data_IF_676456524150
#
_entry.id   IF_676456524150
#
_cell.length_a   1.000
_cell.length_b   1.000
_cell.length_c   1.000
_cell.angle_alpha   90.00
_cell.angle_beta   90.00
_cell.angle_gamma   90.00
#
_symmetry.space_group_name_H-M   'P 1'
#
loop_
_entity.id
_entity.type
_entity.pdbx_description
1 polymer ?
#
# COMPACT_ATOMS: atom_id res chain seq x y z
N UNK A 1 10.68 4.30 -28.43
CA UNK A 1 9.09 4.17 -28.14
C UNK A 1 8.31 5.61 -27.92
N UNK A 2 9.27 6.28 -28.26
CA UNK A 2 9.07 7.90 -27.97
C UNK A 2 7.65 8.71 -28.96
N UNK A 3 7.50 7.92 -30.25
CA UNK A 3 7.10 8.34 -31.60
C UNK A 3 5.54 7.77 -31.16
N UNK A 4 5.48 6.69 -30.89
CA UNK A 4 4.04 5.78 -30.72
C UNK A 4 3.02 6.63 -29.61
N UNK A 5 2.67 7.54 -30.32
CA UNK A 5 1.53 8.06 -29.15
C UNK A 5 -0.02 7.66 -29.46
N UNK A 6 -0.07 6.49 -30.19
CA UNK A 6 -1.55 5.70 -29.52
C UNK A 6 -1.68 4.29 -29.06
N UNK A 7 -0.45 4.29 -28.35
CA UNK A 7 -0.27 3.20 -27.33
C UNK A 7 -0.69 3.65 -25.41
N UNK A 8 -1.74 2.89 -25.34
CA UNK A 8 -2.34 2.90 -24.56
C UNK A 8 -1.80 2.77 -22.92
N UNK A 9 -1.25 1.21 -23.45
CA UNK A 9 -0.54 0.36 -22.21
C UNK A 9 0.61 -0.05 -22.98
N UNK A 10 1.80 0.15 -21.86
CA UNK A 10 3.12 -0.40 -22.01
C UNK A 10 3.43 -1.27 -21.18
N UNK A 11 3.62 -2.81 -21.24
CA UNK A 11 3.94 -3.78 -20.41
C UNK A 11 5.07 -4.18 -21.43
N UNK A 12 6.66 -4.01 -19.99
CA UNK A 12 7.95 -4.40 -20.05
C UNK A 12 8.48 -5.44 -19.53
N UNK A 13 8.62 -6.51 -19.59
CA UNK A 13 8.78 -7.82 -18.71
C UNK A 13 10.69 -8.32 -19.31
N UNK A 14 11.03 -8.52 -17.78
CA UNK A 14 12.21 -9.08 -18.11
C UNK A 14 12.41 -10.88 -17.98
N UNK A 15 13.10 -11.22 -18.78
CA UNK A 15 13.01 -13.02 -18.50
C UNK A 15 14.23 -12.97 -18.19
N UNK A 16 14.63 -13.56 -17.39
CA UNK A 16 16.28 -13.64 -16.79
C UNK A 16 16.54 -13.78 -15.53
N UNK A 17 17.36 -15.43 -14.96
CA UNK A 17 18.09 -15.61 -13.48
C UNK A 17 18.97 -15.31 -13.28
N UNK A 18 19.91 -14.30 -13.43
CA UNK A 18 21.30 -13.45 -13.91
C UNK A 18 20.79 -12.88 -12.45
N UNK A 19 21.80 -12.41 -11.64
CA UNK A 19 21.99 -11.69 -10.87
C UNK A 19 22.62 -10.24 -11.66
N UNK A 20 22.25 -8.96 -11.14
CA UNK A 20 22.62 -7.70 -11.64
C UNK A 20 24.32 -7.62 -11.80
N UNK A 21 24.88 -8.51 -12.87
CA UNK A 21 26.24 -7.96 -13.09
C UNK A 21 26.46 -6.55 -13.83
N UNK A 22 25.21 -6.06 -14.78
CA UNK A 22 25.12 -4.94 -15.68
C UNK A 22 24.08 -4.64 -14.98
N UNK A 23 24.19 -3.94 -13.69
CA UNK A 23 22.57 -2.65 -13.06
C UNK A 23 22.58 -1.39 -14.10
N UNK A 24 23.67 -0.78 -14.51
CA UNK A 24 23.50 0.29 -15.09
C UNK A 24 22.84 0.24 -17.11
N UNK A 25 23.54 -1.13 -17.71
CA UNK A 25 22.97 -1.32 -18.88
C UNK A 25 21.54 -1.94 -19.00
N UNK A 26 20.82 -2.54 -17.59
CA UNK A 26 18.91 -2.25 -17.44
C UNK A 26 18.68 -1.32 -17.30
N UNK A 27 19.22 0.02 -16.69
CA UNK A 27 18.69 1.28 -16.62
C UNK A 27 18.53 2.09 -17.77
N UNK A 28 19.98 1.51 -18.79
CA UNK A 28 20.04 2.34 -20.29
C UNK A 28 18.67 1.58 -21.26
N UNK A 29 18.85 0.16 -21.21
CA UNK A 29 17.80 -0.16 -22.16
C UNK A 29 16.58 0.56 -21.24
N UNK A 30 16.03 0.75 -20.10
CA UNK A 30 14.64 0.80 -19.37
C UNK A 30 14.35 2.78 -19.84
N UNK A 31 15.61 3.29 -20.01
CA UNK A 31 16.03 4.42 -20.26
C UNK A 31 15.53 4.62 -21.59
N UNK A 32 16.11 3.57 -22.88
CA UNK A 32 15.48 4.53 -24.09
C UNK A 32 14.08 3.76 -24.53
N UNK A 33 13.57 2.36 -23.24
CA UNK A 33 11.89 2.32 -23.57
C UNK A 33 10.96 3.27 -23.65
N UNK A 34 11.68 4.57 -22.84
CA UNK A 34 10.69 5.56 -22.46
C UNK A 34 9.41 6.26 -23.80
N UNK A 35 8.40 5.31 -22.99
CA UNK A 35 6.89 5.78 -23.68
C UNK A 35 6.77 7.30 -24.27
N UNK A 36 5.97 7.38 -25.22
CA UNK A 36 5.27 8.80 -25.60
C UNK A 36 4.62 8.87 -24.45
N UNK A 37 4.16 10.80 -24.01
CA UNK A 37 3.28 10.83 -22.96
C UNK A 37 2.10 10.97 -23.36
N UNK A 38 0.98 10.14 -23.86
CA UNK A 38 0.06 9.69 -23.84
C UNK A 38 -0.10 7.92 -23.00
N UNK A 39 0.84 7.44 -22.73
CA UNK A 39 0.30 6.43 -22.07
C UNK A 39 -0.59 6.45 -20.75
N UNK A 40 -1.38 5.61 -20.86
CA UNK A 40 -2.48 5.36 -19.75
C UNK A 40 -2.06 4.12 -18.87
N UNK A 41 -0.99 3.17 -18.78
CA UNK A 41 -0.95 1.85 -18.24
C UNK A 41 0.68 1.90 -18.33
N UNK A 42 1.00 1.30 -17.20
CA UNK A 42 2.12 0.52 -17.51
C UNK A 42 2.91 -0.08 -16.44
N UNK A 43 3.54 -1.17 -16.55
CA UNK A 43 3.35 -2.52 -16.20
C UNK A 43 5.27 -2.92 -16.67
N UNK A 44 6.00 -3.21 -15.06
CA UNK A 44 6.93 -3.43 -15.14
C UNK A 44 7.48 -4.64 -14.24
N UNK A 45 8.00 -6.13 -14.89
CA UNK A 45 7.93 -7.37 -14.36
C UNK A 45 9.27 -7.47 -14.34
N UNK A 46 10.09 -7.84 -13.54
CA UNK A 46 11.23 -8.55 -13.62
C UNK A 46 12.73 -7.51 -13.52
N UNK A 47 12.45 -6.25 -13.63
CA UNK A 47 13.41 -5.07 -13.92
C UNK A 47 14.75 -5.46 -13.19
N UNK A 48 15.79 -5.57 -13.61
CA UNK A 48 16.70 -5.75 -13.09
C UNK A 48 17.70 -4.72 -12.10
N UNK A 49 17.63 -3.38 -12.81
CA UNK A 49 18.37 -2.53 -12.30
C UNK A 49 17.85 -2.26 -11.26
N UNK A 50 19.02 -1.43 -10.19
CA UNK A 50 19.36 -0.98 -8.94
C UNK A 50 18.11 0.28 -8.71
N UNK A 51 18.08 0.64 -10.02
CA UNK A 51 17.28 2.44 -9.82
C UNK A 51 16.67 2.24 -10.83
N UNK A 52 15.13 3.02 -10.83
CA UNK A 52 14.30 3.23 -12.01
C UNK A 52 14.94 5.14 -12.64
N UNK A 53 14.67 4.73 -14.47
CA UNK A 53 14.93 6.00 -14.85
C UNK A 53 14.23 6.83 -14.55
N UNK A 54 14.56 8.53 -14.78
CA UNK A 54 13.58 9.31 -14.13
C UNK A 54 12.23 9.59 -14.49
N UNK A 55 12.71 9.16 -16.05
CA UNK A 55 10.89 9.02 -16.72
C UNK A 55 10.29 8.50 -16.08
N UNK A 56 10.41 7.73 -15.21
CA UNK A 56 9.53 6.71 -14.86
C UNK A 56 8.11 8.06 -13.83
N UNK A 57 8.69 8.55 -13.11
CA UNK A 57 8.19 9.16 -12.23
C UNK A 57 7.35 11.15 -12.77
N UNK A 58 8.36 11.28 -14.21
CA UNK A 58 7.83 12.07 -15.20
C UNK A 58 6.52 12.83 -14.84
N UNK A 59 6.27 13.92 -14.53
CA UNK A 59 4.85 14.67 -14.57
C UNK A 59 4.53 15.01 -15.67
N UNK A 60 5.09 15.05 -16.67
CA UNK A 60 4.60 15.28 -18.09
C UNK A 60 3.74 14.03 -18.17
N UNK A 61 3.72 12.69 -18.01
CA UNK A 61 2.57 12.02 -18.18
C UNK A 61 1.17 11.83 -17.21
N UNK A 62 0.66 13.05 -18.35
CA UNK A 62 -0.92 13.70 -18.02
C UNK A 62 -1.88 12.35 -18.52
N UNK A 63 -1.73 11.27 -18.87
CA UNK A 63 -2.69 11.04 -18.76
C UNK A 63 -2.41 8.90 -18.28
N UNK A 64 -1.04 9.18 -17.81
CA UNK A 64 -0.69 7.93 -16.97
C UNK A 64 -1.87 7.78 -15.63
N UNK A 65 -2.47 6.80 -15.78
CA UNK A 65 -3.97 6.19 -14.59
C UNK A 65 -3.20 5.22 -13.55
N UNK A 66 -2.84 4.14 -14.03
CA UNK A 66 -1.90 2.76 -13.45
C UNK A 66 -0.73 2.43 -14.23
N UNK A 67 -0.43 2.54 -12.67
CA UNK A 67 1.59 1.76 -12.66
C UNK A 67 1.79 0.67 -11.74
N UNK A 68 2.39 -0.52 -12.50
CA UNK A 68 2.01 -2.25 -11.71
C UNK A 68 3.88 -1.90 -11.71
N UNK A 69 4.64 -2.23 -10.73
CA UNK A 69 6.28 -2.35 -10.69
C UNK A 69 5.84 -4.18 -10.07
N UNK A 70 6.50 -4.80 -10.70
CA UNK A 70 6.51 -6.18 -10.20
C UNK A 70 7.74 -6.77 -10.12
N UNK A 71 8.35 -7.62 -9.11
CA UNK A 71 9.52 -9.05 -9.30
C UNK A 71 10.64 -8.26 -9.30
N UNK A 72 10.80 -6.79 -9.10
CA UNK A 72 12.14 -5.96 -9.55
C UNK A 72 13.30 -5.75 -8.22
N UNK A 73 13.57 -6.98 -8.17
CA UNK A 73 14.13 -7.69 -6.71
C UNK A 73 15.28 -6.52 -6.20
N UNK A 74 16.02 -6.18 -7.32
CA UNK A 74 17.53 -5.47 -7.08
C UNK A 74 17.55 -4.54 -6.95
N UNK A 75 15.89 -3.61 -6.96
CA UNK A 75 15.71 -2.00 -7.11
C UNK A 75 16.01 -1.82 -5.40
N UNK A 76 16.45 -0.46 -4.64
CA UNK A 76 16.68 -0.58 -3.80
C UNK A 76 15.99 0.58 -2.85
N UNK A 77 15.32 1.43 -4.58
CA UNK A 77 14.50 3.18 -4.22
C UNK A 77 13.22 3.10 -4.95
N UNK A 78 12.17 3.55 -5.02
CA UNK A 78 11.00 4.20 -5.75
C UNK A 78 11.73 5.40 -6.37
N UNK A 79 11.31 5.86 -7.18
CA UNK A 79 10.70 6.94 -7.63
C UNK A 79 10.04 7.82 -7.57
N UNK A 80 10.15 9.38 -7.50
CA UNK A 80 9.46 9.91 -7.23
C UNK A 80 7.69 10.29 -7.20
N UNK A 81 6.83 8.92 -7.71
CA UNK A 81 5.59 8.59 -8.18
C UNK A 81 4.34 9.46 -7.59
N UNK A 82 4.78 9.90 -6.45
CA UNK A 82 3.70 11.03 -5.66
C UNK A 82 3.63 12.17 -6.87
N UNK A 83 4.54 12.97 -7.77
CA UNK A 83 4.64 13.82 -8.61
C UNK A 83 3.60 13.49 -9.82
N UNK A 84 3.30 12.13 -10.08
CA UNK A 84 2.73 11.38 -11.60
C UNK A 84 1.11 12.34 -10.96
N UNK A 85 0.47 13.08 -11.76
CA UNK A 85 -0.71 14.17 -11.39
C UNK A 85 -2.20 13.01 -11.98
N UNK A 86 -2.07 12.54 -12.65
CA UNK A 86 -3.44 11.47 -13.05
C UNK A 86 -3.20 10.10 -12.28
N UNK A 87 -2.05 9.77 -12.17
CA UNK A 87 -2.45 8.56 -11.39
C UNK A 87 -2.65 8.21 -10.09
N UNK A 88 -4.03 6.71 -10.63
CA UNK A 88 -4.99 6.51 -9.45
C UNK A 88 -4.83 5.49 -9.03
N UNK A 89 -4.30 4.00 -9.84
CA UNK A 89 -3.96 3.39 -9.12
C UNK A 89 -2.24 2.64 -9.23
N UNK A 90 -2.01 2.24 -8.05
CA UNK A 90 -0.32 2.15 -8.01
C UNK A 90 -0.07 1.02 -7.54
N UNK A 91 0.76 -0.30 -8.17
CA UNK A 91 0.58 -1.49 -7.27
C UNK A 91 2.57 -1.89 -7.15
N UNK A 92 2.78 -2.03 -6.42
CA UNK A 92 4.23 -2.50 -5.89
C UNK A 92 4.35 -3.52 -5.41
N UNK A 93 5.13 -4.44 -6.27
CA UNK A 93 4.85 -6.25 -5.66
C UNK A 93 6.45 -6.81 -5.91
N UNK A 94 6.66 -7.93 -4.87
CA UNK A 94 7.72 -8.41 -5.04
C UNK A 94 9.30 -7.75 -5.39
N UNK A 95 9.47 -6.67 -4.57
CA UNK A 95 10.06 -5.71 -4.27
C UNK A 95 11.31 -5.97 -3.48
N UNK A 96 11.75 -6.89 -3.51
CA UNK A 96 13.04 -7.14 -2.55
C UNK A 96 13.97 -6.58 -1.90
N UNK A 97 14.34 -5.67 -2.54
CA UNK A 97 15.62 -4.76 -2.35
C UNK A 97 14.77 -3.59 -1.57
N UNK A 98 13.98 -3.12 -1.21
CA UNK A 98 12.95 -2.09 -1.11
C UNK A 98 13.09 -2.52 0.84
N UNK A 99 14.04 -1.90 1.27
CA UNK A 99 14.27 -1.75 3.08
C UNK A 99 12.77 -0.71 3.63
N UNK A 100 12.64 0.71 2.97
CA UNK A 100 12.38 1.94 3.24
C UNK A 100 11.71 2.66 2.15
N UNK A 101 10.42 3.19 2.46
CA UNK A 101 9.69 3.87 1.77
C UNK A 101 9.75 5.34 1.88
N UNK A 102 10.95 6.06 1.50
CA UNK A 102 11.67 7.59 1.93
C UNK A 102 10.92 8.77 1.27
N UNK A 103 10.87 9.64 2.15
CA UNK A 103 9.84 10.84 1.43
C UNK A 103 10.77 11.56 -0.09
N UNK A 104 11.41 10.81 -0.78
CA UNK A 104 11.72 11.05 -2.26
C UNK A 104 10.53 10.11 -3.13
N UNK A 105 9.88 9.11 -2.31
CA UNK A 105 8.41 8.58 -2.84
C UNK A 105 7.24 9.51 -3.23
N UNK A 106 7.26 10.66 -2.68
CA UNK A 106 6.33 11.69 -3.15
C UNK A 106 7.12 12.61 -3.89
N UNK A 107 8.07 12.88 -4.29
CA UNK A 107 9.00 14.00 -5.11
C UNK A 107 8.79 15.35 -4.58
N UNK A 108 8.88 16.52 -5.32
CA UNK A 108 9.18 17.70 -4.78
C UNK A 108 8.28 18.04 -3.57
N UNK A 109 8.68 18.02 -2.24
CA UNK A 109 8.20 18.77 -1.06
C UNK A 109 7.41 20.29 -1.50
N UNK A 110 7.81 21.17 -2.68
CA UNK A 110 7.07 22.09 -3.17
C UNK A 110 6.19 21.69 -4.07
N UNK A 111 5.24 20.26 -4.29
CA UNK A 111 4.40 20.36 -4.69
C UNK A 111 3.16 20.12 -3.61
N UNK A 112 2.20 21.12 -3.52
CA UNK A 112 1.28 20.90 -2.84
C UNK A 112 0.28 19.96 -2.25
N UNK A 113 0.55 19.30 -2.97
CA UNK A 113 -0.53 17.61 -2.33
C UNK A 113 0.19 16.40 -3.27
N UNK A 114 1.39 15.95 -3.16
CA UNK A 114 1.47 14.28 -3.40
C UNK A 114 0.15 13.37 -3.78
N UNK A 115 0.72 12.40 -4.65
CA UNK A 115 -0.49 11.95 -4.78
C UNK A 115 -2.14 11.94 -4.84
N UNK A 116 -2.09 13.05 -5.70
CA UNK A 116 -3.40 13.76 -5.54
C UNK A 116 -4.50 13.43 -6.22
N UNK A 117 -4.36 12.38 -6.95
CA UNK A 117 -5.32 11.59 -7.83
C UNK A 117 -5.32 10.35 -7.37
N UNK A 118 -4.41 9.89 -6.64
CA UNK A 118 -4.67 8.54 -6.08
C UNK A 118 -5.77 7.71 -4.98
N UNK A 119 -6.33 6.66 -5.96
CA UNK A 119 -7.44 5.99 -5.10
C UNK A 119 -6.73 4.76 -4.49
N UNK A 120 -5.89 4.27 -5.43
CA UNK A 120 -5.71 2.51 -4.67
C UNK A 120 -4.25 2.44 -4.74
N UNK A 121 -3.84 1.94 -3.79
CA UNK A 121 -2.15 1.47 -3.27
C UNK A 121 -1.49 0.49 -2.80
N UNK A 122 -1.24 -0.46 -3.50
CA UNK A 122 -0.67 -2.13 -3.22
C UNK A 122 0.56 -2.54 -2.32
N UNK A 123 1.01 -2.66 -1.71
CA UNK A 123 2.45 -3.22 -1.48
C UNK A 123 1.98 -5.21 -1.11
N UNK A 124 2.72 -5.41 -1.80
CA UNK A 124 2.52 -7.20 -1.78
C UNK A 124 4.38 -7.35 -2.12
N UNK A 125 4.33 -8.97 -0.95
CA UNK A 125 5.47 -9.36 -0.93
C UNK A 125 6.72 -8.50 -1.00
N UNK A 126 6.78 -7.88 0.07
CA UNK A 126 7.79 -6.59 0.18
C UNK A 126 9.01 -7.58 1.65
N UNK A 127 9.95 -8.63 1.64
CA UNK A 127 9.69 -9.46 2.57
C UNK A 127 11.08 -8.39 3.88
N UNK A 128 11.48 -7.56 2.78
CA UNK A 128 12.84 -6.50 3.80
C UNK A 128 12.65 -5.39 4.27
N UNK A 129 11.06 -4.89 3.36
CA UNK A 129 10.68 -3.82 3.81
C UNK A 129 10.36 -3.47 5.69
N UNK A 130 10.61 -2.37 5.73
CA UNK A 130 11.03 -2.39 7.57
C UNK A 130 10.08 -1.12 7.42
N UNK A 131 10.12 0.00 7.23
CA UNK A 131 9.53 1.92 7.52
C UNK A 131 9.13 2.55 6.28
N UNK A 132 8.02 3.03 6.61
CA UNK A 132 7.33 3.96 5.47
C UNK A 132 7.17 5.31 6.27
N UNK A 133 8.33 5.99 5.87
CA UNK A 133 8.27 7.37 6.11
C UNK A 133 6.97 7.94 5.10
N UNK A 134 6.04 9.08 6.32
CA UNK A 134 5.19 9.41 5.82
C UNK A 134 5.46 11.04 6.54
N UNK A 135 5.02 12.58 5.68
CA UNK A 135 4.98 13.78 5.84
C UNK A 135 4.43 14.24 6.51
N UNK A 136 2.87 13.06 6.74
CA UNK A 136 2.36 13.36 8.15
C UNK A 136 1.10 14.33 7.46
N UNK A 137 1.47 14.99 6.48
CA UNK A 137 -0.10 15.46 6.04
C UNK A 137 -0.32 15.87 4.57
N UNK A 138 -1.29 15.60 4.02
CA UNK A 138 -2.14 16.03 2.51
C UNK A 138 -1.32 14.99 1.58
N UNK A 139 -0.38 13.97 1.37
CA UNK A 139 0.53 12.86 0.34
C UNK A 139 -0.99 12.32 0.29
N UNK A 140 -1.66 12.20 0.28
CA UNK A 140 -2.99 11.20 0.11
C UNK A 140 -4.19 11.80 0.02
N UNK A 141 -4.69 12.89 -0.76
CA UNK A 141 -5.51 13.41 -0.66
C UNK A 141 -7.12 12.73 -0.99
N UNK A 142 -6.92 11.29 -1.67
CA UNK A 142 -8.00 10.94 -2.52
C UNK A 142 -7.86 9.31 -2.13
N UNK A 143 -6.47 8.92 -1.64
CA UNK A 143 -6.70 7.29 -1.48
C UNK A 143 -7.74 6.68 -0.84
N UNK A 144 -8.74 5.87 -1.27
CA UNK A 144 -9.66 5.45 -0.84
C UNK A 144 -9.24 4.08 -0.40
N UNK A 145 -8.20 3.57 -1.04
CA UNK A 145 -7.68 2.20 -0.72
C UNK A 145 -6.65 1.50 -0.42
N UNK A 146 -5.69 0.95 0.52
CA UNK A 146 -4.76 0.73 0.89
C UNK A 146 -4.89 -1.12 1.01
N UNK A 147 -3.65 -1.48 0.70
CA UNK A 147 -3.51 -3.27 0.64
C UNK A 147 -2.08 -3.08 1.33
N UNK A 148 -2.03 -3.96 2.43
CA UNK A 148 -0.88 -4.53 2.51
C UNK A 148 -0.32 -5.66 2.69
N UNK A 149 0.33 -6.59 2.09
CA UNK A 149 -0.31 -8.30 1.89
C UNK A 149 1.48 -8.57 2.03
N UNK A 150 1.68 -9.82 2.73
CA UNK A 150 2.86 -10.40 2.83
C UNK A 150 4.10 -9.30 2.93
N UNK A 151 4.09 -8.20 3.56
CA UNK A 151 5.25 -7.55 3.64
C UNK A 151 5.53 -8.14 5.90
N UNK A 152 6.24 -8.65 6.28
CA UNK A 152 6.23 -9.11 7.33
C UNK A 152 6.81 -8.00 8.31
N UNK A 153 8.00 -7.13 7.82
CA UNK A 153 9.02 -6.57 8.19
C UNK A 153 8.17 -5.20 8.86
N UNK A 154 7.23 -4.75 7.90
CA UNK A 154 6.89 -3.28 8.08
C UNK A 154 5.89 -2.60 9.03
N UNK A 155 6.70 -1.70 9.67
CA UNK A 155 6.06 -1.20 10.67
C UNK A 155 5.35 0.56 10.31
N UNK A 156 4.65 0.78 11.24
CA UNK A 156 3.45 1.44 11.29
C UNK A 156 3.81 2.56 12.22
N UNK A 157 4.87 3.15 12.60
CA UNK A 157 4.77 3.80 14.33
C UNK A 157 4.66 5.15 14.25
N UNK A 158 4.38 5.50 13.05
CA UNK A 158 3.75 7.08 12.66
C UNK A 158 2.50 6.95 12.22
N UNK A 159 1.48 7.98 13.23
CA UNK A 159 0.32 8.06 12.76
C UNK A 159 -0.40 8.39 11.22
N UNK A 160 -0.79 7.43 10.23
CA UNK A 160 -0.93 7.97 9.12
C UNK A 160 -2.43 9.08 8.96
N UNK A 161 -1.97 9.85 7.98
CA UNK A 161 -3.59 10.80 8.11
C UNK A 161 -3.67 10.54 6.49
N UNK A 162 -4.83 9.33 6.45
CA UNK A 162 -5.71 8.88 5.30
C UNK A 162 -6.98 8.97 5.57
N UNK A 163 -6.83 10.61 5.54
CA UNK A 163 -8.76 11.44 5.52
C UNK A 163 -9.51 10.20 4.94
N UNK A 164 -9.13 10.13 3.63
CA UNK A 164 -10.10 9.41 2.41
C UNK A 164 -10.15 8.22 2.77
N UNK A 165 -9.52 7.89 3.24
CA UNK A 165 -8.91 5.89 3.20
C UNK A 165 -10.68 5.25 3.64
N UNK A 166 -11.09 4.29 2.96
CA UNK A 166 -12.68 3.70 3.25
C UNK A 166 -12.49 2.38 3.46
N UNK A 167 -11.08 1.51 2.63
CA UNK A 167 -10.78 -0.04 3.06
C UNK A 167 -9.19 0.24 3.15
N UNK A 168 -8.74 -0.54 4.61
CA UNK A 168 -7.86 -0.95 4.78
C UNK A 168 -7.60 -2.58 5.09
N UNK A 169 -6.82 -3.22 3.94
CA UNK A 169 -6.87 -4.60 3.90
C UNK A 169 -5.20 -4.50 4.00
N UNK A 170 -4.68 -5.51 5.32
CA UNK A 170 -3.68 -5.80 5.80
C UNK A 170 -3.94 -7.61 5.60
N UNK A 171 -2.86 -7.99 5.14
CA UNK A 171 -2.26 -9.98 4.92
C UNK A 171 -1.31 -10.18 4.88
N UNK A 172 -1.19 -10.98 6.12
CA UNK A 172 0.38 -12.01 6.44
C UNK A 172 1.40 -10.76 6.73
N UNK A 173 1.24 -9.83 7.27
CA UNK A 173 2.30 -9.09 7.65
C UNK A 173 1.88 -8.40 9.33
N UNK A 174 2.91 -9.20 10.00
CA UNK A 174 2.48 -9.50 11.46
C UNK A 174 2.67 -7.99 12.15
N UNK A 175 3.90 -6.96 11.59
CA UNK A 175 4.38 -5.92 12.09
C UNK A 175 3.40 -4.76 12.19
N UNK A 176 2.74 -4.59 10.84
CA UNK A 176 1.57 -3.76 10.93
C UNK A 176 0.71 -3.66 11.65
N UNK A 177 0.50 -5.38 12.39
CA UNK A 177 -0.08 -5.47 13.51
C UNK A 177 0.30 -5.01 14.31
N UNK A 178 1.49 -4.28 14.82
CA UNK A 178 2.11 -4.12 16.44
C UNK A 178 1.23 -2.33 16.69
N UNK A 179 0.54 -1.87 15.49
CA UNK A 179 -0.27 -0.38 15.71
C UNK A 179 -1.67 -0.85 16.73
N UNK A 180 -1.92 -2.34 16.66
CA UNK A 180 -2.87 -2.38 17.65
C UNK A 180 -2.36 -2.76 19.53
N UNK A 181 -1.48 -2.92 19.46
CA UNK A 181 -0.59 -3.14 20.94
C UNK A 181 -1.04 -2.06 21.56
N UNK A 182 -0.62 -0.72 21.48
CA UNK A 182 -1.06 0.52 21.82
C UNK A 182 -2.27 1.26 21.42
N UNK A 183 -3.14 1.06 22.75
CA UNK A 183 -4.64 1.84 21.95
C UNK A 183 -4.34 3.34 21.67
N UNK A 184 -2.96 4.00 22.16
CA UNK A 184 -3.09 5.04 22.00
C UNK A 184 -2.65 5.77 20.67
N UNK A 185 -1.28 4.48 20.13
CA UNK A 185 -1.28 4.38 18.72
C UNK A 185 -2.13 4.22 17.86
N UNK A 186 -3.43 3.36 18.13
CA UNK A 186 -4.22 2.48 16.98
C UNK A 186 -5.36 3.69 16.97
N UNK A 187 -5.81 4.47 18.33
CA UNK A 187 -6.24 5.66 18.48
C UNK A 187 -5.89 7.02 17.44
N UNK A 188 -4.59 7.46 17.34
CA UNK A 188 -4.25 8.11 16.89
C UNK A 188 -4.00 7.70 15.02
N UNK A 189 -4.49 6.51 15.05
CA UNK A 189 -4.23 6.49 13.27
C UNK A 189 -5.55 6.24 13.04
N UNK A 190 -6.70 5.32 13.79
CA UNK A 190 -8.16 5.81 13.48
C UNK A 190 -8.47 6.94 13.27
N UNK A 191 -8.06 8.03 14.23
CA UNK A 191 -8.52 9.50 14.32
C UNK A 191 -7.95 10.03 12.88
N UNK A 192 -6.83 9.98 12.06
CA UNK A 192 -6.24 9.91 10.68
C UNK A 192 -7.57 9.55 10.12
N UNK A 193 -8.08 8.33 9.84
CA UNK A 193 -9.20 7.72 8.89
C UNK A 193 -10.02 7.82 9.49
N UNK A 194 -10.49 9.33 8.96
CA UNK A 194 -12.18 9.76 9.53
C UNK A 194 -13.24 9.05 8.20
N UNK A 195 -13.17 8.47 7.12
CA UNK A 195 -13.93 7.78 6.41
C UNK A 195 -13.58 6.66 6.02
N UNK A 196 -12.95 5.34 7.23
CA UNK A 196 -12.72 4.08 6.68
C UNK A 196 -14.29 3.63 7.08
N UNK A 197 -14.77 2.74 6.47
CA UNK A 197 -15.96 2.10 6.31
C UNK A 197 -15.43 0.85 6.22
N UNK A 198 -14.53 -0.02 5.76
CA UNK A 198 -13.86 -1.58 6.15
C UNK A 198 -12.19 -1.67 6.32
N UNK A 199 -12.64 -2.16 7.17
CA UNK A 199 -10.98 -2.75 8.10
C UNK A 199 -10.96 -4.61 8.30
N UNK A 200 -10.10 -5.05 7.48
CA UNK A 200 -9.75 -6.19 7.22
C UNK A 200 -8.35 -6.75 7.07
N UNK A 201 -7.96 -7.82 8.59
CA UNK A 201 -6.78 -8.04 8.93
C UNK A 201 -6.96 -9.62 8.84
N UNK A 202 -5.62 -10.01 8.22
CA UNK A 202 -5.73 -11.73 7.90
C UNK A 202 -4.56 -11.76 8.23
N UNK A 203 -4.23 -13.37 9.12
CA UNK A 203 -2.97 -13.84 9.16
C UNK A 203 -1.97 -12.66 10.04
N UNK A 204 -2.30 -11.96 11.21
CA UNK A 204 -1.57 -11.43 11.59
C UNK A 204 -1.48 -11.44 13.41
N UNK A 205 -0.25 -12.19 13.32
CA UNK A 205 -0.46 -12.61 14.66
C UNK A 205 0.16 -12.13 15.58
N UNK A 206 1.02 -10.73 15.47
CA UNK A 206 0.84 -9.66 16.03
C UNK A 206 -0.53 -8.95 16.91
N UNK A 207 -1.46 -9.05 16.12
CA UNK A 207 -2.37 -8.66 16.78
C UNK A 207 -3.33 -9.11 18.20
N UNK A 208 -3.07 -8.34 19.47
CA UNK A 208 -3.20 -9.28 20.79
C UNK A 208 -4.72 -8.61 21.40
N UNK A 209 -4.97 -7.40 21.11
CA UNK A 209 -6.09 -6.55 21.21
C UNK A 209 -6.45 -5.73 20.18
N UNK A 210 -7.63 -5.17 20.12
CA UNK A 210 -8.40 -4.36 19.61
C UNK A 210 -9.50 -3.51 20.31
N UNK A 211 -9.49 -2.21 20.66
CA UNK A 211 -9.91 -1.66 21.28
C UNK A 211 -11.71 -0.62 20.57
N UNK A 212 -12.83 -1.88 20.23
CA UNK A 212 -13.59 -1.25 19.48
C UNK A 212 -14.73 0.16 20.23
N UNK A 213 -13.97 0.60 21.32
CA UNK A 213 -14.60 1.45 21.88
C UNK A 213 -14.00 3.15 21.21
N UNK A 214 -13.13 2.81 20.44
CA UNK A 214 -12.38 3.51 20.01
C UNK A 214 -12.85 3.81 18.49
N UNK A 215 -13.05 2.96 17.80
CA UNK A 215 -13.89 2.82 16.09
C UNK A 215 -13.96 3.96 15.85
N UNK A 216 -13.63 4.91 14.70
CA UNK A 216 -14.65 5.76 14.15
C UNK A 216 -16.04 5.10 13.66
N UNK A 217 -17.17 6.43 13.95
CA UNK A 217 -18.62 5.54 14.00
C UNK A 217 -19.02 5.19 12.02
N UNK A 218 -17.59 5.47 11.43
CA UNK A 218 -17.96 5.31 9.88
C UNK A 218 -17.71 4.23 9.55
N UNK A 219 -16.88 2.95 10.12
CA UNK A 219 -16.46 2.15 10.06
C UNK A 219 -17.97 1.02 9.98
N UNK A 220 -18.02 0.21 9.06
CA UNK A 220 -19.71 -0.64 8.68
C UNK A 220 -18.98 -2.23 8.90
N UNK A 221 -17.44 -2.56 8.47
CA UNK A 221 -17.28 -3.73 8.70
C UNK A 221 -15.91 -4.22 8.81
N UNK A 222 -15.34 -5.13 9.77
CA UNK A 222 -14.73 -5.42 10.51
C UNK A 222 -13.86 -6.91 10.27
N UNK A 223 -13.23 -7.24 9.43
CA UNK A 223 -12.66 -8.79 9.14
C UNK A 223 -11.28 -9.00 9.91
N UNK A 224 -11.49 -9.99 10.72
CA UNK A 224 -10.43 -10.47 11.34
C UNK A 224 -9.93 -12.25 11.14
N UNK A 225 -9.19 -12.68 10.76
CA UNK A 225 -9.11 -14.45 10.22
C UNK A 225 -7.69 -14.41 10.59
N UNK A 226 -7.42 -15.75 11.10
CA UNK A 226 -6.01 -16.13 11.26
C UNK A 226 -5.00 -15.40 12.69
N UNK A 227 -5.66 -14.97 13.16
CA UNK A 227 -4.79 -14.08 14.00
C UNK A 227 -5.14 -14.87 15.29
N UNK A 228 -4.03 -15.66 15.63
CA UNK A 228 -3.98 -16.79 16.65
C UNK A 228 -3.74 -16.28 17.94
N UNK A 229 -3.29 -14.91 17.95
CA UNK A 229 -2.79 -14.40 19.54
C UNK A 229 -3.49 -13.04 19.87
N UNK A 230 -4.89 -13.03 18.94
CA UNK A 230 -6.17 -11.78 19.47
C UNK A 230 -6.71 -12.52 21.00
N UNK A 231 -6.34 -12.27 21.68
CA UNK A 231 -6.85 -12.83 23.08
C UNK A 231 -8.19 -12.16 23.85
N UNK A 232 -8.03 -10.69 23.60
CA UNK A 232 -9.18 -9.74 23.90
C UNK A 232 -10.00 -8.90 23.12
N UNK A 233 -11.00 -8.98 22.83
CA UNK A 233 -12.13 -8.30 22.34
C UNK A 233 -12.96 -7.42 23.04
N UNK A 234 -12.89 -6.06 23.41
CA UNK A 234 -13.55 -4.94 24.26
C UNK A 234 -15.01 -5.10 23.38
N UNK A 235 -15.94 -5.24 22.84
CA UNK A 235 -17.07 -5.11 22.35
C UNK A 235 -17.66 -3.99 23.37
N UNK A 236 -18.17 -2.69 22.93
CA UNK A 236 -19.23 -1.45 23.69
C UNK A 236 -20.27 -1.74 23.69
N UNK A 237 -20.52 -2.02 24.92
CA UNK A 237 -21.99 -2.15 25.64
C UNK A 237 -23.15 -1.97 25.16
N UNK A 238 -22.80 -0.49 24.00
CA UNK A 238 -24.25 0.16 23.15
C UNK A 238 -24.00 -0.43 21.92
N UNK A 239 -23.53 -1.56 21.32
CA UNK A 239 -23.51 -1.92 20.06
C UNK A 239 -24.62 -3.30 20.49
N UNK A 240 -25.64 -2.86 20.47
CA UNK A 240 -27.06 -3.65 20.30
C UNK A 240 -27.20 -3.66 18.66
N UNK A 241 -27.01 -4.73 18.23
CA UNK A 241 -27.12 -5.06 16.66
C UNK A 241 -25.58 -5.39 16.24
N UNK A 242 -24.52 -5.75 16.70
CA UNK A 242 -23.60 -6.88 16.26
C UNK A 242 -24.20 -8.09 15.75
N UNK A 243 -24.71 -8.73 14.93
CA UNK A 243 -25.18 -9.88 15.00
C UNK A 243 -24.11 -11.18 15.09
N UNK A 244 -24.15 -11.49 16.35
CA UNK A 244 -23.10 -12.71 17.21
C UNK A 244 -23.10 -13.99 15.90
N UNK A 245 -22.42 -14.03 15.31
CA UNK A 245 -22.35 -15.11 14.70
C UNK A 245 -21.27 -15.33 15.18
N UNK A 246 -20.18 -15.18 16.43
CA UNK A 246 -18.87 -15.96 16.65
C UNK A 246 -19.22 -17.32 16.96
N UNK A 247 -18.34 -17.87 15.80
CA UNK A 247 -17.73 -19.68 15.65
C UNK A 247 -18.81 -20.27 14.60
N UNK A 248 -18.24 -20.43 13.62
CA UNK A 248 -18.48 -21.98 13.06
C UNK A 248 -18.51 -21.52 11.47
N UNK A 249 -18.00 -22.72 10.92
CA UNK A 249 -18.23 -22.82 9.54
C UNK A 249 -17.23 -22.80 8.15
N UNK A 250 -16.05 -23.26 8.93
CA UNK A 250 -14.75 -24.19 7.83
C UNK A 250 -12.94 -23.01 8.06
N UNK A 251 -12.83 -23.98 9.16
CA UNK A 251 -11.30 -23.60 9.45
C UNK A 251 -11.15 -22.96 10.56
N UNK A 252 -10.30 -23.33 11.26
CA UNK A 252 -9.99 -22.69 13.30
C UNK A 252 -9.62 -21.11 12.55
N UNK A 253 -10.15 -20.40 13.40
CA UNK A 253 -9.60 -19.18 13.97
C UNK A 253 -9.90 -17.72 13.23
N UNK A 254 -11.31 -17.39 12.38
CA UNK A 254 -11.67 -16.33 11.77
C UNK A 254 -12.68 -15.98 12.80
N UNK A 255 -12.41 -14.70 12.84
CA UNK A 255 -13.36 -13.58 13.40
C UNK A 255 -14.06 -12.83 12.47
N UNK A 256 -15.23 -12.60 12.39
CA UNK A 256 -16.01 -11.60 11.61
C UNK A 256 -16.78 -10.92 12.23
N UNK A 257 -16.86 -9.78 12.25
CA UNK A 257 -17.64 -8.60 13.10
C UNK A 257 -18.36 -7.54 12.02
N UNK A 258 -19.31 -7.71 11.83
CA UNK A 258 -20.33 -6.60 10.88
C UNK A 258 -20.86 -5.95 12.01
N UNK A 259 -20.84 -5.14 11.73
CA UNK A 259 -21.19 -3.57 12.32
C UNK A 259 -22.70 -3.49 11.92
N UNK A 260 -23.86 -3.93 11.79
CA UNK A 260 -24.56 -3.61 11.29
C UNK A 260 -25.37 -2.25 11.69
N UNK A 261 -25.79 -1.73 10.86
CA UNK A 261 -26.35 0.04 10.52
C UNK A 261 -28.53 -0.37 11.10
#
# INVERSE_FOLDING_TARGET
>A
MREKNHVDKLSLEWNGSSSADNSQTERDILDELRPHKNIKEIEITGYRGTTFPNWLADPSFLKLVELSIDNCKNCYSLPALGQLPCLKFLSIRRMHGITEVTEEFYGSLSSKKPFNSLVELRFEAMPEWKQWHLLGSGEFPTLEKLLIKNCPEVSLETPIQLSSLKSFEVIGSPKVGVVFYDAELFRSQLEGMKEIEELDIKDCNSVTFLPFSILPTTLNTIRISYCDNLTTVLIPTTTEKLPVAWWGGGGRDDVFAYLGV
#
